data_IF_435662553200
#
_entry.id   IF_435662553200
#
_cell.length_a   1.000
_cell.length_b   1.000
_cell.length_c   1.000
_cell.angle_alpha   90.00
_cell.angle_beta   90.00
_cell.angle_gamma   90.00
#
_symmetry.space_group_name_H-M   'P 1'
#
loop_
_entity.id
_entity.type
_entity.pdbx_description
1 polymer ?
#
# COMPACT_ATOMS: atom_id res chain seq x y z
N UNK A 1 14.68 9.34 -10.35
CA UNK A 1 14.79 7.89 -9.91
C UNK A 1 13.50 7.38 -9.23
N UNK A 2 13.01 6.62 -9.69
CA UNK A 2 11.19 6.55 -9.28
C UNK A 2 11.24 5.70 -7.62
N UNK A 3 10.69 6.12 -6.87
CA UNK A 3 10.57 5.55 -5.16
C UNK A 3 9.00 4.95 -5.29
N UNK A 4 9.60 4.07 -4.74
CA UNK A 4 8.34 3.21 -4.25
C UNK A 4 8.05 2.94 -2.61
N UNK A 5 6.55 2.57 -2.34
CA UNK A 5 6.95 1.87 -0.85
C UNK A 5 5.47 1.37 -0.90
N UNK A 6 6.78 -0.13 0.16
CA UNK A 6 5.93 -1.82 0.19
C UNK A 6 5.32 -1.50 1.83
N UNK A 7 3.92 -2.11 1.60
CA UNK A 7 3.52 -2.33 2.70
C UNK A 7 2.53 -3.47 2.99
N UNK A 8 3.33 -3.97 4.14
CA UNK A 8 2.58 -5.36 4.62
C UNK A 8 1.74 -5.66 5.08
N UNK A 9 0.63 -6.35 4.86
CA UNK A 9 -0.90 -6.40 5.58
C UNK A 9 -1.59 -4.95 5.11
N UNK A 10 -1.65 -5.28 3.82
CA UNK A 10 -2.65 -3.94 3.22
C UNK A 10 -4.08 -4.39 3.20
N UNK A 11 -4.35 -5.27 3.54
CA UNK A 11 -5.79 -6.00 2.99
C UNK A 11 -6.57 -5.41 4.33
N UNK A 12 -6.53 -4.48 5.83
CA UNK A 12 -7.22 -4.33 6.29
C UNK A 12 -6.82 -3.17 7.26
N UNK A 13 -7.00 -2.24 8.20
CA UNK A 13 -7.04 -1.84 9.49
C UNK A 13 -5.75 -0.43 8.66
N UNK A 14 -4.88 -0.27 9.25
CA UNK A 14 -3.96 1.06 9.07
C UNK A 14 -3.14 0.94 8.09
N UNK A 15 -3.04 -0.73 7.74
CA UNK A 15 -2.32 -0.71 6.12
C UNK A 15 -2.62 -0.35 5.11
N UNK A 16 -4.23 -1.05 4.79
CA UNK A 16 -5.51 -0.08 4.25
C UNK A 16 -5.24 1.17 3.96
N UNK A 17 -5.42 1.64 5.19
CA UNK A 17 -5.72 3.03 5.49
C UNK A 17 -4.24 4.32 5.27
N UNK A 18 -3.09 3.10 4.81
CA UNK A 18 -2.09 4.22 4.54
C UNK A 18 -1.82 3.77 3.22
N UNK A 19 -1.87 2.56 2.55
CA UNK A 19 -1.88 2.18 1.53
C UNK A 19 -3.07 3.29 0.46
N UNK A 20 -4.21 3.61 0.64
CA UNK A 20 -4.89 4.72 0.42
C UNK A 20 -4.77 6.10 0.64
N UNK A 21 -3.80 6.51 1.59
CA UNK A 21 -3.15 8.06 1.85
C UNK A 21 -1.96 7.87 0.67
N UNK A 22 -1.32 7.05 0.52
CA UNK A 22 0.06 7.54 -0.28
C UNK A 22 -0.48 7.16 -1.77
N UNK A 23 -1.12 6.44 -2.16
CA UNK A 23 -1.72 6.33 -3.37
C UNK A 23 -2.54 7.73 -3.97
N UNK A 24 -3.17 8.47 -3.28
CA UNK A 24 -4.16 9.72 -3.33
C UNK A 24 -3.13 10.68 -3.33
N UNK A 25 -1.67 10.50 -2.94
CA UNK A 25 -0.77 10.93 -3.37
C UNK A 25 0.21 11.18 -4.23
N UNK A 26 0.06 10.00 -5.28
CA UNK A 26 0.84 9.76 -6.06
C UNK A 26 1.90 8.93 -6.20
N UNK A 27 2.15 8.47 -5.07
CA UNK A 27 3.16 6.94 -4.91
C UNK A 27 3.04 5.96 -5.83
N UNK A 28 4.19 5.26 -5.86
CA UNK A 28 3.76 3.91 -6.78
C UNK A 28 3.89 2.89 -5.27
N UNK A 29 3.24 1.94 -5.70
CA UNK A 29 3.19 1.21 -4.57
C UNK A 29 3.58 0.07 -4.58
N UNK A 30 3.86 -1.20 -3.76
CA UNK A 30 4.02 -2.56 -3.89
C UNK A 30 3.33 -2.87 -2.61
N UNK A 31 2.41 -3.48 -2.56
CA UNK A 31 1.25 -4.50 -1.76
C UNK A 31 1.40 -5.66 -1.70
N UNK A 32 1.59 -6.01 -0.40
CA UNK A 32 1.56 -7.67 0.29
C UNK A 32 0.35 -7.86 1.53
N UNK A 33 -0.01 -8.79 0.37
CA UNK A 33 -1.06 -9.02 1.17
C UNK A 33 -1.22 -10.79 1.59
N UNK A 34 -1.68 -11.74 2.52
CA UNK A 34 -2.38 -12.93 2.27
C UNK A 34 -2.55 -13.66 1.26
N UNK A 35 -3.95 -12.55 1.31
CA UNK A 35 -4.65 -12.96 0.29
C UNK A 35 -5.14 -11.80 -0.60
N UNK A 36 -5.45 -12.41 -1.51
CA UNK A 36 -5.13 -11.15 -2.84
C UNK A 36 -6.70 -10.48 -2.94
N UNK A 37 -8.07 -11.25 -2.38
CA UNK A 37 -9.32 -10.76 -2.47
C UNK A 37 -9.93 -10.31 -1.00
#
# INVERSE_FOLDING_TARGET
MTRYALITGDSSGIGLAMAEALARRGRSLLLVARQRD
#
